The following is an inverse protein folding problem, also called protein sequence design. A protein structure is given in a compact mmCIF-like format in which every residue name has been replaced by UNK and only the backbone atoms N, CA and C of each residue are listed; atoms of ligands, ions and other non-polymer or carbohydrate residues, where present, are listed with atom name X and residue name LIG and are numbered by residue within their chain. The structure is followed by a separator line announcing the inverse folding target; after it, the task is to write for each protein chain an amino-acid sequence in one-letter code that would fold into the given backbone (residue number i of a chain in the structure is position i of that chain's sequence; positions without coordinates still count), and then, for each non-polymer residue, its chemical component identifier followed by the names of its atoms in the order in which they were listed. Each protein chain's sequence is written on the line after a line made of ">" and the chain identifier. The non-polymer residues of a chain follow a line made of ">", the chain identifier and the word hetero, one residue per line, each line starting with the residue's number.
data_IF_288531599411
#
_entry.id   IF_288531599411
#
_cell.length_a   1.000
_cell.length_b   1.000
_cell.length_c   1.000
_cell.angle_alpha   90.00
_cell.angle_beta   90.00
_cell.angle_gamma   90.00
#
_symmetry.space_group_name_H-M   'P 1'
#
loop_
_entity.id
_entity.type
_entity.pdbx_description
1 polymer ?
#
# COMPACT_ATOMS: atom_id res chain seq x y z
N UNK A 1 -16.20 20.83 -3.06
CA UNK A 1 -17.98 19.78 -2.25
C UNK A 1 -17.83 18.31 -2.52
N UNK A 2 -17.78 17.82 -3.33
CA UNK A 2 -17.35 16.26 -3.89
C UNK A 2 -16.40 15.88 -3.29
N UNK A 3 -15.27 16.28 -3.10
CA UNK A 3 -13.97 15.74 -2.70
C UNK A 3 -14.52 15.44 -1.43
N UNK A 4 -14.97 16.42 0.00
CA UNK A 4 -15.18 16.05 0.83
C UNK A 4 -16.38 15.58 1.43
N UNK A 5 -17.11 14.77 0.82
CA UNK A 5 -18.08 14.33 0.61
C UNK A 5 -17.80 12.86 0.36
N UNK A 6 -16.70 12.61 -0.26
CA UNK A 6 -16.20 11.23 -0.80
C UNK A 6 -15.22 10.78 0.73
N UNK A 7 -14.50 12.10 1.33
CA UNK A 7 -13.77 11.93 2.32
C UNK A 7 -14.03 11.68 3.57
N UNK A 8 -15.41 12.06 3.95
CA UNK A 8 -16.51 11.63 4.85
C UNK A 8 -17.28 10.54 4.73
N UNK A 9 -17.16 9.73 4.06
CA UNK A 9 -17.97 8.53 3.87
C UNK A 9 -17.77 8.08 5.10
N UNK A 10 -19.07 7.13 5.96
CA UNK A 10 -18.76 6.45 7.00
C UNK A 10 -17.51 5.46 7.06
N UNK A 11 -17.30 5.09 5.83
CA UNK A 11 -15.88 4.22 6.05
C UNK A 11 -14.47 5.13 5.98
N UNK A 12 -14.51 6.29 5.97
CA UNK A 12 -13.52 6.72 6.39
C UNK A 12 -12.52 6.72 7.66
N UNK A 13 -11.14 6.38 6.87
CA UNK A 13 -10.02 6.39 8.08
C UNK A 13 -10.58 7.06 9.22
N UNK A 14 -10.42 8.05 8.60
CA UNK A 14 -10.50 9.83 9.30
C UNK A 14 -11.63 9.74 10.78
N UNK A 15 -12.62 8.92 10.52
CA UNK A 15 -13.93 8.67 11.14
C UNK A 15 -14.21 7.77 11.77
N UNK A 16 -13.28 6.65 12.03
CA UNK A 16 -12.99 5.55 12.70
C UNK A 16 -12.57 5.42 13.39
N UNK A 17 -12.43 4.70 14.87
CA UNK A 17 -11.64 4.06 15.68
C UNK A 17 -11.15 3.05 15.65
N UNK A 18 -9.97 2.48 16.11
CA UNK A 18 -9.54 1.28 16.26
C UNK A 18 -10.39 0.49 17.95
N UNK A 19 -11.10 -0.89 17.55
CA UNK A 19 -11.70 -0.90 18.88
C UNK A 19 -13.03 -1.53 18.76
N UNK A 20 -13.66 0.19 18.31
CA UNK A 20 -14.60 0.00 17.95
C UNK A 20 -15.58 -0.02 16.61
N UNK A 21 -15.20 0.57 15.98
CA UNK A 21 -15.62 0.68 14.45
C UNK A 21 -14.99 -0.78 13.87
N UNK A 22 -13.80 -1.26 14.44
CA UNK A 22 -13.06 -2.24 13.33
C UNK A 22 -12.03 -2.94 14.41
N UNK A 23 -11.35 -3.95 14.68
CA UNK A 23 -10.62 -4.82 15.54
C UNK A 23 -9.69 -5.97 14.85
N UNK A 24 -8.57 -6.10 15.38
CA UNK A 24 -7.44 -7.04 14.40
C UNK A 24 -8.30 -8.54 14.70
N UNK A 25 -7.99 -9.46 13.96
CA UNK A 25 -8.68 -10.75 13.79
C UNK A 25 -7.17 -11.58 12.98
N UNK A 26 -7.07 -12.99 13.69
CA UNK A 26 -6.24 -13.89 12.82
C UNK A 26 -6.85 -14.37 11.22
N UNK A 27 -6.04 -14.39 10.49
CA UNK A 27 -5.95 -14.45 9.31
C UNK A 27 -5.06 -15.48 9.10
N UNK A 28 -5.09 -16.18 7.89
CA UNK A 28 -4.53 -17.62 7.24
C UNK A 28 -2.88 -17.80 7.98
N UNK A 29 -1.88 -18.59 8.60
CA UNK A 29 -0.91 -18.45 8.94
C UNK A 29 -0.91 -18.07 10.09
N UNK A 30 -0.01 -16.92 9.72
CA UNK A 30 1.04 -15.80 10.93
C UNK A 30 0.48 -14.68 10.49
N UNK A 31 -0.50 -14.32 9.82
CA UNK A 31 -0.93 -12.92 9.13
C UNK A 31 -2.32 -12.75 10.05
N UNK A 32 -2.26 -11.28 10.24
CA UNK A 32 -3.80 -10.96 10.84
C UNK A 32 -4.42 -9.75 10.17
N UNK A 33 -6.20 -9.83 9.73
CA UNK A 33 -6.73 -8.79 9.03
C UNK A 33 -7.33 -8.03 10.07
N UNK A 34 -7.93 -6.55 9.40
CA UNK A 34 -9.12 -6.07 10.09
C UNK A 34 -10.32 -6.62 10.07
N UNK A 35 -10.98 -5.94 10.75
CA UNK A 35 -12.50 -6.94 10.61
C UNK A 35 -13.63 -5.86 11.32
N UNK A 36 -14.21 -5.45 10.16
CA UNK A 36 -15.79 -4.47 11.11
C UNK A 36 -16.30 -5.30 12.00
N UNK A 37 -17.29 -4.69 12.63
CA UNK A 37 -18.05 -5.05 14.27
C UNK A 37 -18.97 -6.28 13.39
N UNK A 38 -19.46 -6.58 11.92
CA UNK A 38 -19.78 -7.50 11.43
C UNK A 38 -19.24 -8.43 11.67
N UNK A 39 -17.60 -8.80 11.38
CA UNK A 39 -17.13 -9.71 11.09
C UNK A 39 -16.64 -9.89 9.89
N UNK A 40 -16.46 -8.78 9.25
CA UNK A 40 -16.38 -8.78 7.54
C UNK A 40 -15.15 -8.37 7.85
N UNK A 41 -14.45 -8.63 6.89
CA UNK A 41 -13.08 -8.05 6.60
C UNK A 41 -13.28 -6.80 6.33
N UNK A 42 -12.28 -5.92 7.36
CA UNK A 42 -12.70 -4.08 7.09
C UNK A 42 -12.12 -3.52 5.98
N UNK A 43 -12.64 -2.70 5.12
CA UNK A 43 -12.05 -2.11 4.57
C UNK A 43 -12.50 -0.43 4.69
N UNK A 44 -11.82 0.59 4.27
CA UNK A 44 -11.22 2.20 4.85
C UNK A 44 -11.28 2.82 3.62
N UNK A 45 -11.24 3.55 3.47
CA UNK A 45 -11.22 4.90 2.24
C UNK A 45 -10.23 5.99 3.24
N UNK A 46 -9.21 6.03 2.10
CA UNK A 46 -7.94 7.26 2.50
C UNK A 46 -7.86 8.11 1.55
N UNK A 47 -7.76 9.25 1.70
CA UNK A 47 -7.89 10.32 1.74
C UNK A 47 -6.72 11.05 1.24
N UNK A 48 -5.68 11.53 -0.09
CA UNK A 48 -4.82 12.30 0.27
C UNK A 48 -4.07 12.40 -1.46
N UNK A 49 -3.08 13.24 -1.54
CA UNK A 49 -2.28 13.53 -2.70
C UNK A 49 -1.45 12.58 -3.07
N UNK A 50 -1.22 12.13 -4.08
CA UNK A 50 0.24 11.32 -4.96
C UNK A 50 1.25 12.15 -4.73
N UNK A 51 2.03 11.27 -3.82
CA UNK A 51 3.57 12.27 -3.14
C UNK A 51 4.29 12.58 -4.69
N UNK A 52 5.38 13.26 -4.51
CA UNK A 52 6.04 13.66 -5.48
C UNK A 52 6.95 12.65 -6.10
N UNK A 53 7.73 11.94 -5.02
CA UNK A 53 8.76 11.03 -5.20
C UNK A 53 7.86 9.27 -5.41
N UNK A 54 6.39 9.83 -5.57
CA UNK A 54 5.60 8.59 -6.21
C UNK A 54 5.48 8.74 -7.52
N UNK A 55 5.87 8.13 -8.32
CA UNK A 55 5.71 7.62 -9.18
C UNK A 55 4.98 5.99 -9.23
N UNK A 56 4.02 5.70 -10.41
CA UNK A 56 3.71 4.42 -10.63
C UNK A 56 4.61 3.01 -10.72
N UNK A 57 5.47 2.56 -10.08
CA UNK A 57 6.32 1.82 -9.88
C UNK A 57 6.00 0.35 -9.99
N UNK A 58 6.69 -0.32 -10.97
CA UNK A 58 5.87 -1.82 -10.39
C UNK A 58 7.08 -2.46 -9.41
N UNK A 59 6.56 -2.35 -8.21
CA UNK A 59 6.99 -3.63 -6.79
C UNK A 59 6.58 -4.38 -6.86
N UNK A 60 7.20 -5.60 -6.35
CA UNK A 60 7.02 -6.82 -6.13
C UNK A 60 8.16 -8.29 -6.10
N UNK A 61 7.96 -9.02 -6.31
CA UNK A 61 8.83 -9.99 -5.54
C UNK A 61 10.08 -9.98 -6.63
N UNK A 62 10.40 -8.80 -7.23
CA UNK A 62 11.52 -8.74 -8.60
C UNK A 62 12.91 -7.91 -7.35
N UNK A 63 13.64 -8.73 -7.49
CA UNK A 63 14.74 -8.33 -7.15
C UNK A 63 15.42 -8.30 -8.43
N UNK A 64 15.74 -7.12 -8.87
CA UNK A 64 16.74 -6.90 -9.74
C UNK A 64 17.92 -7.06 -9.43
N UNK A 65 18.69 -9.02 -9.90
CA UNK A 65 19.68 -8.65 -8.84
C UNK A 65 21.12 -7.54 -9.26
N UNK A 66 21.46 -7.87 -8.30
CA UNK A 66 22.58 -6.43 -8.12
C UNK A 66 23.73 -6.85 -9.14
N UNK A 67 24.64 -7.81 -8.12
CA UNK A 67 25.87 -8.12 -8.89
C UNK A 67 25.29 -9.68 -9.88
N UNK A 68 24.01 -9.79 -10.18
CA UNK A 68 23.54 -11.07 -10.56
C UNK A 68 23.41 -11.11 -12.17
N UNK A 69 23.34 -12.32 -12.63
CA UNK A 69 22.80 -12.38 -13.61
C UNK A 69 21.34 -11.72 -13.64
N UNK A 70 21.12 -10.93 -14.83
CA UNK A 70 19.49 -10.14 -15.29
C UNK A 70 18.27 -11.10 -15.40
N UNK A 71 17.84 -11.85 -14.09
CA UNK A 71 16.27 -12.44 -14.71
C UNK A 71 15.28 -11.60 -14.84
N UNK A 72 14.46 -11.85 -16.19
CA UNK A 72 13.37 -11.11 -16.49
C UNK A 72 12.34 -11.25 -15.64
N UNK A 73 11.27 -10.29 -15.62
CA UNK A 73 9.85 -10.65 -14.83
C UNK A 73 9.05 -11.66 -15.71
N UNK A 74 8.56 -13.09 -15.58
CA UNK A 74 8.00 -14.10 -16.05
C UNK A 74 6.43 -13.96 -15.49
N UNK A 75 6.14 -14.72 -15.77
CA UNK A 75 4.28 -15.14 -15.38
C UNK A 75 4.10 -15.91 -13.64
N UNK A 76 5.23 -16.25 -13.23
CA UNK A 76 5.65 -16.30 -11.92
C UNK A 76 5.62 -14.86 -10.97
N UNK A 77 6.47 -14.04 -11.54
CA UNK A 77 6.73 -12.73 -11.18
C UNK A 77 5.30 -11.92 -10.49
N UNK A 78 5.24 -11.51 -9.03
CA UNK A 78 4.23 -10.86 -9.01
C UNK A 78 4.42 -9.53 -8.68
N UNK A 79 3.81 -8.53 -9.72
CA UNK A 79 4.41 -7.47 -9.56
C UNK A 79 3.10 -6.50 -9.18
N UNK A 80 2.90 -5.44 -8.93
CA UNK A 80 1.57 -4.50 -8.05
C UNK A 80 2.29 -3.19 -8.67
N UNK A 81 1.24 -2.25 -8.36
CA UNK A 81 1.73 -0.60 -8.30
C UNK A 81 1.71 -0.37 -6.82
N UNK A 82 2.89 0.12 -6.37
CA UNK A 82 2.80 0.81 -5.17
C UNK A 82 2.34 2.55 -5.49
N UNK A 83 1.54 3.13 -4.26
CA UNK A 83 0.86 4.06 -4.41
C UNK A 83 1.33 5.14 -2.89
N UNK A 84 1.91 6.19 -3.08
CA UNK A 84 2.24 6.91 -2.04
C UNK A 84 1.33 8.27 -1.80
N UNK A 85 0.59 8.06 -0.77
CA UNK A 85 -0.45 9.22 -0.06
C UNK A 85 0.44 10.12 0.37
N UNK A 86 0.35 11.61 0.56
CA UNK A 86 1.39 13.09 1.28
C UNK A 86 -0.49 13.62 1.49
N UNK A 87 -0.33 15.09 2.39
CA UNK A 87 -1.01 15.63 2.74
C UNK A 87 -1.57 16.69 1.71
N UNK A 88 -2.75 16.58 0.99
CA UNK A 88 -2.67 17.87 0.02
C UNK A 88 -2.36 19.22 0.31
N UNK A 89 -1.42 19.24 -0.71
CA UNK A 89 -0.38 20.70 -0.61
C UNK A 89 -1.33 22.01 -0.38
N UNK A 90 -2.37 22.10 -1.43
CA UNK A 90 -3.16 23.27 -1.38
C UNK A 90 -4.59 23.29 -0.61
N UNK A 91 -4.36 22.20 0.55
CA UNK A 91 -6.09 22.01 0.92
C UNK A 91 -6.15 23.02 2.36
N UNK A 92 -7.57 23.43 2.39
CA UNK A 92 -7.74 24.40 3.21
C UNK A 92 -6.99 23.98 4.92
N UNK A 93 -6.48 24.91 5.69
CA UNK A 93 -5.52 24.05 6.97
C UNK A 93 -6.44 23.23 7.68
N UNK A 94 -7.90 23.58 7.79
CA UNK A 94 -8.41 23.28 8.95
C UNK A 94 -9.66 21.99 8.52
N UNK A 95 -9.86 21.65 7.59
CA UNK A 95 -10.59 20.56 7.01
C UNK A 95 -9.70 19.14 6.54
N UNK A 96 -8.46 19.52 5.64
CA UNK A 96 -8.25 18.72 4.63
C UNK A 96 -7.18 17.90 5.80
N UNK A 97 -6.60 18.81 6.28
CA UNK A 97 -5.06 18.32 6.74
C UNK A 97 -5.83 17.49 8.57
N UNK A 98 -6.63 17.79 8.74
CA UNK A 98 -7.13 17.48 10.26
C UNK A 98 -7.74 15.87 9.65
N UNK A 99 -8.39 15.61 8.62
CA UNK A 99 -8.91 14.57 7.55
C UNK A 99 -7.35 13.74 7.52
N UNK A 100 -6.78 14.54 6.90
CA UNK A 100 -5.44 13.50 6.65
C UNK A 100 -4.42 13.07 7.83
N UNK A 101 -4.71 13.94 8.98
CA UNK A 101 -3.74 13.91 10.62
C UNK A 101 -4.49 12.46 10.94
N UNK A 102 -6.12 12.80 11.26
CA UNK A 102 -6.71 11.81 11.68
C UNK A 102 -6.88 10.48 11.43
N UNK A 103 -6.88 10.30 10.17
CA UNK A 103 -6.02 8.77 9.18
C UNK A 103 -4.34 8.30 10.09
N UNK A 104 -3.59 9.43 9.92
CA UNK A 104 -2.66 8.99 10.34
C UNK A 104 -2.41 8.63 12.11
N UNK A 105 -3.08 9.50 12.81
CA UNK A 105 -3.74 8.91 14.40
C UNK A 105 -4.09 8.02 14.57
N UNK A 106 -5.31 7.18 13.23
CA UNK A 106 -6.25 6.09 13.93
C UNK A 106 -5.13 5.09 13.64
N UNK A 107 -4.16 5.39 12.57
CA UNK A 107 -3.11 3.89 12.57
C UNK A 107 -2.34 3.96 13.48
N UNK A 108 -1.67 4.89 13.86
CA UNK A 108 -0.70 5.21 14.74
C UNK A 108 -1.60 4.29 16.50
N UNK A 109 -2.31 4.60 16.46
CA UNK A 109 -3.29 4.13 17.77
C UNK A 109 -3.34 2.55 17.32
N UNK A 110 -3.58 1.67 16.37
CA UNK A 110 -3.35 0.34 15.55
C UNK A 110 -1.91 0.11 16.19
N UNK A 111 -0.64 0.70 16.19
CA UNK A 111 0.54 0.34 15.95
C UNK A 111 1.01 0.44 17.40
N UNK A 112 0.51 1.19 18.26
CA UNK A 112 0.14 1.34 19.58
C UNK A 112 0.01 0.34 20.84
N UNK A 113 -1.38 0.19 20.12
CA UNK A 113 -2.46 -0.84 20.84
C UNK A 113 -1.64 -2.38 20.58
N UNK A 114 -1.14 -2.73 19.54
CA UNK A 114 0.06 -3.82 19.32
C UNK A 114 0.95 -4.08 19.51
N UNK A 115 2.21 -3.11 19.86
CA UNK A 115 2.95 -2.93 20.96
C UNK A 115 3.25 -2.68 22.15
N UNK A 116 1.82 -2.39 22.79
CA UNK A 116 1.49 -2.87 24.00
C UNK A 116 1.93 -4.44 24.29
N UNK A 117 3.18 -5.19 25.25
CA UNK A 117 3.12 -6.51 25.72
C UNK A 117 4.26 -7.07 24.84
N UNK A 118 4.57 -6.84 23.37
CA UNK A 118 5.92 -7.14 22.68
C UNK A 118 6.86 -6.73 22.76
N UNK A 119 8.37 -7.69 22.77
CA UNK A 119 9.54 -6.87 22.46
C UNK A 119 9.35 -6.42 21.43
N UNK A 120 9.76 -5.39 21.19
CA UNK A 120 9.46 -4.37 19.51
C UNK A 120 10.17 -5.15 18.80
N UNK A 121 9.50 -5.25 17.46
CA UNK A 121 9.83 -6.15 16.30
C UNK A 121 10.60 -5.09 15.32
N UNK A 122 10.91 -5.43 14.79
CA UNK A 122 11.45 -4.22 13.59
C UNK A 122 9.78 -4.20 12.94
N UNK A 123 9.46 -2.73 12.98
CA UNK A 123 7.65 -2.16 12.28
C UNK A 123 8.70 -1.71 10.71
N UNK A 124 8.09 -2.49 10.40
CA UNK A 124 7.66 -1.55 8.50
C UNK A 124 6.39 -1.41 8.45
N UNK A 125 6.01 0.39 8.94
CA UNK A 125 4.52 0.73 8.93
C UNK A 125 3.91 0.95 7.61
N UNK A 126 3.14 1.25 7.79
CA UNK A 126 1.80 1.40 6.78
C UNK A 126 2.10 2.89 6.43
N UNK A 127 2.77 3.54 7.63
CA UNK A 127 3.60 5.32 7.06
C UNK A 127 5.26 4.78 7.07
N UNK A 128 5.67 5.77 6.19
CA UNK A 128 6.65 5.71 5.58
C UNK A 128 7.55 7.11 6.19
N UNK A 129 7.97 6.80 7.22
CA UNK A 129 8.70 8.12 7.59
C UNK A 129 9.70 8.46 6.55
N UNK A 130 9.55 9.74 5.96
CA UNK A 130 10.57 10.51 5.18
C UNK A 130 12.06 10.80 5.68
N UNK A 131 12.54 10.53 4.61
CA UNK A 131 14.33 10.52 4.92
C UNK A 131 14.62 11.81 5.35
N UNK A 132 14.00 13.22 4.64
CA UNK A 132 14.13 14.46 4.73
C UNK A 132 13.96 14.74 6.04
N UNK A 133 14.44 15.36 6.61
CA UNK A 133 13.76 15.62 7.65
C UNK A 133 12.72 16.67 8.06
N UNK A 134 11.70 16.76 7.88
CA UNK A 134 10.25 17.37 7.69
C UNK A 134 9.46 17.86 7.14
N UNK A 135 10.00 16.48 5.67
CA UNK A 135 8.77 16.46 4.98
C UNK A 135 7.92 15.44 5.53
N UNK A 136 6.71 15.69 5.03
CA UNK A 136 5.24 15.14 5.84
C UNK A 136 5.49 12.98 5.17
N UNK A 137 4.97 12.82 6.56
CA UNK A 137 4.74 11.42 6.70
C UNK A 137 3.78 10.99 5.39
N UNK A 138 3.75 9.58 4.64
CA UNK A 138 3.41 9.24 3.51
C UNK A 138 2.45 8.13 4.27
N UNK A 139 1.42 7.48 3.85
CA UNK A 139 0.57 6.48 3.40
C UNK A 139 1.46 5.57 2.22
N UNK A 140 1.32 4.26 2.45
CA UNK A 140 2.36 3.24 1.81
C UNK A 140 0.98 2.56 1.23
N UNK A 141 0.70 2.26 0.10
CA UNK A 141 -0.34 1.19 -0.39
C UNK A 141 0.56 0.22 -1.57
N UNK A 142 0.22 -0.89 -1.88
CA UNK A 142 0.20 -1.28 -3.12
C UNK A 142 -1.03 -2.25 -3.60
N UNK A 143 -1.41 -2.50 -4.42
CA UNK A 143 -2.01 -2.16 -5.46
C UNK A 143 -2.22 -4.44 -5.77
N UNK A 144 -3.68 -4.70 -6.18
CA UNK A 144 -3.69 -6.21 -6.43
C UNK A 144 -2.81 -6.46 -7.51
N UNK A 145 -2.14 -7.82 -7.86
CA UNK A 145 -0.76 -7.81 -8.89
C UNK A 145 -1.77 -7.67 -9.96
N UNK A 146 -0.89 -6.67 -10.89
CA UNK A 146 -1.28 -6.61 -12.38
C UNK A 146 -1.16 -7.36 -13.76
N UNK A 147 -0.53 -7.96 -13.23
CA UNK A 147 -0.84 -9.26 -14.49
C UNK A 147 -1.42 -10.80 -13.28
N UNK A 148 -1.94 -11.56 -14.43
CA UNK A 148 -2.44 -13.06 -13.71
C UNK A 148 -2.39 -13.62 -14.93
N UNK A 149 -1.78 -15.08 -14.57
CA UNK A 149 -1.97 -16.12 -15.69
C UNK A 149 -3.69 -16.34 -15.42
N UNK A 150 -4.38 -16.37 -16.72
CA UNK A 150 -5.47 -17.06 -17.46
C UNK A 150 -5.26 -18.16 -16.31
N UNK A 151 -6.30 -19.12 -15.65
CA UNK A 151 -6.61 -20.51 -15.19
C UNK A 151 -7.15 -21.19 -16.58
N UNK A 152 -6.48 -21.68 -17.61
CA UNK A 152 -6.98 -22.38 -18.90
C UNK A 152 -7.65 -23.93 -18.35
N UNK A 153 -7.80 -24.13 -17.03
CA UNK A 153 -8.97 -24.98 -16.33
C UNK A 153 -9.86 -24.62 -15.69
N UNK A 154 -10.70 -24.36 -16.99
CA UNK A 154 -11.93 -24.56 -17.20
C UNK A 154 -12.89 -24.63 -15.53
N UNK A 155 -13.07 -23.03 -15.39
CA UNK A 155 -14.04 -22.82 -14.40
C UNK A 155 -14.23 -21.49 -15.01
N UNK A 156 -15.03 -20.78 -15.86
CA UNK A 156 -15.65 -19.17 -15.96
C UNK A 156 -16.25 -19.38 -14.40
N UNK A 157 -15.07 -18.70 -13.31
CA UNK A 157 -15.42 -18.28 -12.13
C UNK A 157 -16.51 -16.47 -12.48
N UNK A 158 -17.63 -16.59 -12.86
CA UNK A 158 -18.50 -15.66 -12.79
C UNK A 158 -18.36 -15.06 -11.33
N UNK A 159 -17.01 -14.10 -11.63
CA UNK A 159 -17.21 -12.40 -10.82
C UNK A 159 -18.76 -11.81 -11.22
N UNK A 160 -19.52 -12.49 -10.19
CA UNK A 160 -20.64 -12.11 -10.33
C UNK A 160 -20.59 -9.90 -9.70
N UNK A 161 -19.75 -9.44 -10.92
CA UNK A 161 -20.82 -7.99 -10.89
C UNK A 161 -22.06 -7.83 -10.82
N UNK A 162 -23.03 -8.12 -10.04
CA UNK A 162 -24.49 -8.26 -10.32
C UNK A 162 -24.49 -6.21 -10.56
N UNK A 163 -24.78 -6.40 -12.20
CA UNK A 163 -25.26 -5.51 -12.70
C UNK A 163 -26.22 -5.92 -13.57
N UNK A 164 -28.16 -5.33 -12.83
CA UNK A 164 -28.79 -5.70 -13.89
C UNK A 164 -29.45 -4.65 -14.80
N UNK A 165 -29.08 -5.22 -15.89
CA UNK A 165 -29.27 -3.98 -17.09
C UNK A 165 -29.84 -5.04 -18.07
N UNK A 166 -31.43 -4.75 -18.21
CA UNK A 166 -31.75 -5.23 -19.43
C UNK A 166 -32.00 -4.26 -20.51
N UNK A 167 -31.71 -5.35 -21.56
CA UNK A 167 -31.14 -5.27 -22.66
C UNK A 167 -31.73 -5.53 -24.04
N UNK A 168 -32.20 -5.46 -24.99
CA UNK A 168 -33.63 -5.92 -25.70
C UNK A 168 -33.05 -6.03 -27.40
N UNK A 169 -32.71 -7.12 -27.85
CA UNK A 169 -32.24 -7.91 -29.18
C UNK A 169 -33.14 -7.38 -30.41
N UNK A 170 -32.76 -6.64 -30.96
CA UNK A 170 -32.82 -6.21 -32.34
C UNK A 170 -31.85 -6.41 -33.64
N UNK A 171 -31.95 -7.42 -34.12
CA UNK A 171 -31.25 -7.69 -35.39
C UNK A 171 -30.99 -6.54 -36.84
N UNK A 172 -29.65 -6.31 -37.08
CA UNK A 172 -29.68 -6.54 -38.64
C UNK A 172 -28.80 -4.90 -39.10
N UNK A 173 -27.93 -5.30 -39.73
CA UNK A 173 -27.38 -5.04 -40.86
C UNK A 173 -25.55 -5.14 -41.11
N UNK A 174 -25.01 -5.76 -42.22
CA UNK A 174 -23.42 -5.89 -42.75
C UNK A 174 -23.41 -4.23 -43.02
N UNK A 175 -22.60 -3.55 -41.97
CA UNK A 175 -21.44 -2.40 -42.53
C UNK A 175 -20.14 -3.13 -42.80
N UNK A 176 -19.73 -2.11 -43.16
CA UNK A 176 -18.03 -2.78 -43.45
C UNK A 176 -17.58 -2.35 -42.45
N UNK A 177 -16.53 -3.55 -41.88
CA UNK A 177 -15.72 -3.57 -40.28
C UNK A 177 -15.31 -2.22 -39.91
N UNK A 178 -16.22 -1.24 -39.05
CA UNK A 178 -15.34 -0.31 -37.96
C UNK A 178 -14.81 -0.36 -37.73
N UNK A 179 -13.63 0.50 -37.59
CA UNK A 179 -12.07 0.10 -36.29
C UNK A 179 -13.04 -0.37 -34.94
N UNK A 180 -12.47 -1.06 -34.48
CA UNK A 180 -13.01 -1.85 -33.42
C UNK A 180 -13.04 -0.62 -32.30
N UNK A 181 -14.49 -0.63 -32.21
CA UNK A 181 -14.62 0.27 -31.46
C UNK A 181 -14.17 -0.21 -29.80
N UNK A 182 -13.44 1.14 -29.00
CA UNK A 182 -12.23 1.31 -28.73
C UNK A 182 -13.39 0.33 -27.39
N UNK A 183 -12.85 -0.57 -26.80
CA UNK A 183 -13.46 -1.78 -25.92
C UNK A 183 -13.31 -1.02 -24.18
N UNK A 184 -14.86 -0.87 -23.70
CA UNK A 184 -15.04 0.10 -23.00
C UNK A 184 -14.49 -0.96 -21.90
N UNK A 185 -13.44 -0.06 -20.77
CA UNK A 185 -12.66 -1.34 -20.05
C UNK A 185 -13.77 -1.80 -18.53
N UNK A 186 -13.68 -2.47 -18.55
CA UNK A 186 -14.99 -3.45 -17.69
C UNK A 186 -13.92 -4.25 -16.08
N UNK A 187 -14.10 -4.00 -15.10
CA UNK A 187 -13.64 -4.55 -13.89
C UNK A 187 -13.22 -6.57 -14.52
N UNK A 188 -12.54 -6.84 -14.28
CA UNK A 188 -12.36 -8.16 -14.46
C UNK A 188 -11.48 -8.22 -16.14
N UNK A 189 -11.13 -7.70 -16.98
CA UNK A 189 -10.95 -7.35 -17.97
C UNK A 189 -9.71 -8.00 -18.42
N UNK A 190 -8.97 -8.51 -19.57
CA UNK A 190 -7.43 -8.47 -19.44
C UNK A 190 -7.09 -8.40 -20.63
N UNK A 191 -5.84 -7.91 -20.46
CA UNK A 191 -5.26 -7.24 -21.47
C UNK A 191 -3.56 -7.72 -21.79
N UNK A 192 -3.09 -7.31 -23.04
CA UNK A 192 -1.49 -7.78 -23.49
C UNK A 192 -1.21 -7.50 -22.44
N UNK A 193 -0.23 -8.01 -22.09
CA UNK A 193 1.10 -7.64 -20.56
C UNK A 193 1.54 -6.29 -21.18
N UNK A 194 1.77 -5.61 -22.75
CA UNK A 194 2.77 -4.95 -23.27
C UNK A 194 1.55 -3.70 -23.05
N UNK A 195 0.56 -3.76 -22.66
CA UNK A 195 -0.42 -2.34 -22.43
C UNK A 195 0.13 -1.68 -21.50
N UNK A 196 0.54 -1.80 -20.59
CA UNK A 196 0.91 -0.90 -19.44
C UNK A 196 2.07 0.35 -20.18
N UNK A 197 2.04 1.06 -19.93
CA UNK A 197 2.77 2.34 -20.49
C UNK A 197 4.27 2.25 -20.42
N UNK A 198 5.02 2.87 -21.09
CA UNK A 198 6.40 3.09 -21.15
C UNK A 198 6.70 1.57 -20.64
N UNK A 199 7.86 1.61 -21.35
CA UNK A 199 8.34 0.15 -21.40
C UNK A 199 9.07 -0.15 -19.80
N UNK A 200 9.02 0.74 -18.95
CA UNK A 200 9.13 0.55 -17.79
C UNK A 200 8.07 -0.82 -17.70
N UNK A 201 6.64 -1.31 -18.10
CA UNK A 201 6.10 -2.51 -18.32
C UNK A 201 6.09 -3.15 -19.93
N UNK A 202 6.65 -4.11 -19.83
CA UNK A 202 7.13 -4.91 -21.22
C UNK A 202 8.45 -4.21 -21.73
N UNK A 203 8.83 -4.65 -23.17
CA UNK A 203 9.85 -4.78 -23.36
C UNK A 203 11.36 -5.72 -22.90
N UNK A 204 12.59 -6.14 -22.81
CA UNK A 204 13.26 -7.47 -22.60
C UNK A 204 13.53 -7.45 -21.37
N UNK A 205 12.82 -6.95 -20.32
CA UNK A 205 12.76 -6.90 -19.05
C UNK A 205 11.46 -7.91 -18.45
N UNK A 206 10.43 -8.58 -19.47
CA UNK A 206 9.41 -8.79 -19.15
C UNK A 206 9.64 -9.76 -20.09
N UNK A 207 9.53 -11.20 -19.61
CA UNK A 207 9.45 -12.91 -20.50
C UNK A 207 8.05 -13.11 -20.37
N UNK A 208 6.90 -12.90 -20.31
CA UNK A 208 5.60 -13.05 -20.17
C UNK A 208 4.90 -13.86 -21.35
N UNK A 209 4.63 -15.14 -20.90
CA UNK A 209 3.97 -16.72 -21.91
C UNK A 209 2.62 -16.31 -21.87
N UNK A 210 2.40 -16.40 -20.64
CA UNK A 210 0.69 -16.87 -20.26
C UNK A 210 0.12 -15.79 -19.64
N UNK A 211 0.90 -14.82 -18.98
CA UNK A 211 0.11 -13.69 -17.74
C UNK A 211 -0.90 -12.89 -19.11
N UNK A 212 -1.40 -12.08 -18.37
CA UNK A 212 -1.71 -11.22 -19.03
C UNK A 212 -2.32 -9.84 -18.30
N UNK A 213 -2.18 -8.61 -18.75
CA UNK A 213 -2.54 -7.47 -18.05
C UNK A 213 -3.68 -7.45 -17.40
N UNK A 214 -4.51 -7.06 -15.92
CA UNK A 214 -5.59 -7.12 -15.37
C UNK A 214 -5.87 -5.61 -15.31
N UNK A 215 -7.52 -5.53 -15.60
CA UNK A 215 -8.03 -4.18 -15.17
C UNK A 215 -8.14 -4.08 -13.79
N UNK A 216 -7.36 -2.71 -13.61
CA UNK A 216 -7.57 -1.97 -12.28
C UNK A 216 -8.48 -1.57 -11.70
N UNK A 217 -9.28 -1.37 -10.65
CA UNK A 217 -10.22 -0.69 -10.19
C UNK A 217 -9.65 1.17 -9.89
N UNK A 218 -9.32 1.84 -10.97
CA UNK A 218 -8.63 2.95 -10.99
C UNK A 218 -9.72 3.45 -11.78
N UNK A 219 -9.96 4.82 -11.17
CA UNK A 219 -11.39 5.53 -11.79
C UNK A 219 -10.98 7.22 -11.96
N UNK A 220 -11.31 7.56 -13.07
CA UNK A 220 -11.24 9.08 -13.38
C UNK A 220 -12.56 10.23 -12.53
N UNK A 221 -12.14 11.41 -12.26
CA UNK A 221 -13.40 12.02 -11.65
C UNK A 221 -14.69 11.67 -11.99
N UNK A 222 -15.14 11.62 -13.08
CA UNK A 222 -16.48 11.23 -13.38
C UNK A 222 -17.24 10.14 -13.08
N UNK A 223 -16.02 8.57 -12.70
CA UNK A 223 -16.40 7.48 -11.97
C UNK A 223 -15.90 6.12 -12.85
N UNK A 224 -15.58 6.29 -14.22
CA UNK A 224 -15.61 6.00 -15.20
C UNK A 224 -14.17 4.93 -15.02
N UNK A 225 -13.75 3.90 -15.72
CA UNK A 225 -12.78 3.14 -14.98
C UNK A 225 -11.48 3.65 -16.19
N UNK A 226 -10.44 4.01 -15.51
CA UNK A 226 -9.13 4.41 -16.34
C UNK A 226 -8.37 2.93 -16.97
N UNK A 227 -7.95 2.93 -18.57
CA UNK A 227 -7.90 2.03 -18.83
C UNK A 227 -6.37 1.69 -19.04
N UNK A 228 -5.29 0.21 -18.49
CA UNK A 228 -4.46 0.60 -18.47
C UNK A 228 -3.31 0.71 -18.60
N UNK A 229 -3.41 1.25 -19.76
CA UNK A 229 -2.45 2.66 -20.69
C UNK A 229 -2.49 3.43 -20.40
N UNK A 230 -3.50 4.15 -19.41
CA UNK A 230 -3.53 5.66 -18.91
C UNK A 230 -3.27 5.62 -17.62
N UNK A 231 -3.53 4.72 -16.92
CA UNK A 231 -3.19 4.76 -15.46
C UNK A 231 -2.33 5.59 -14.97
N UNK A 232 -0.98 5.49 -15.42
CA UNK A 232 -0.16 6.45 -14.96
C UNK A 232 -0.40 7.97 -15.25
N UNK A 233 -1.11 8.48 -15.99
CA UNK A 233 -1.33 9.98 -16.42
C UNK A 233 -2.21 10.18 -15.33
N UNK A 234 -3.28 9.27 -14.66
CA UNK A 234 -4.27 9.84 -13.74
C UNK A 234 -3.88 9.66 -12.45
N UNK A 235 -2.68 8.97 -11.88
CA UNK A 235 -1.97 8.33 -10.67
C UNK A 235 -0.57 9.05 -10.72
N UNK A 236 -0.46 10.25 -11.22
CA UNK A 236 0.17 11.65 -10.86
C UNK A 236 0.75 12.06 -9.92
N UNK A 237 2.31 12.42 -9.67
CA UNK A 237 2.34 12.78 -8.65
C UNK A 237 1.41 14.80 -8.02
N UNK A 238 1.13 14.84 -7.37
CA UNK A 238 0.00 15.95 -6.83
C UNK A 238 -1.61 15.71 -7.50
N UNK A 239 -1.82 14.58 -8.15
CA UNK A 239 -3.24 14.33 -8.17
C UNK A 239 -4.19 14.06 -6.95
N UNK A 240 -5.55 14.65 -6.16
CA UNK A 240 -6.14 13.94 -5.26
C UNK A 240 -6.88 12.86 -5.30
N UNK A 241 -6.95 12.24 -4.64
CA UNK A 241 -7.10 10.81 -4.77
C UNK A 241 -7.76 10.16 -3.25
N UNK A 242 -9.00 9.30 -3.48
CA UNK A 242 -9.94 8.58 -2.80
C UNK A 242 -9.42 6.95 -2.97
N UNK A 243 -8.80 6.12 -1.83
CA UNK A 243 -7.68 5.14 -2.14
C UNK A 243 -9.13 4.42 -1.17
N UNK A 244 -9.93 3.82 -1.50
CA UNK A 244 -10.46 2.12 -1.04
C UNK A 244 -9.26 1.05 -0.76
N UNK A 245 -8.99 0.60 0.48
CA UNK A 245 -8.24 -0.22 0.90
C UNK A 245 -8.96 -1.61 1.99
N UNK A 246 -7.39 -2.32 2.31
CA UNK A 246 -7.95 -3.39 3.01
C UNK A 246 -6.50 -3.05 3.89
N UNK A 247 -6.70 -3.54 5.05
CA UNK A 247 -5.24 -3.51 6.26
C UNK A 247 -5.37 -4.85 6.47
N UNK A 248 -3.80 -5.30 5.83
CA UNK A 248 -2.99 -6.58 6.58
C UNK A 248 -1.83 -6.21 7.69
N UNK A 249 -1.88 -7.35 8.94
CA UNK A 249 -0.34 -7.91 9.48
C UNK A 249 0.17 -8.87 8.83
N UNK A 250 1.45 -8.89 9.00
CA UNK A 250 2.54 -9.94 8.88
C UNK A 250 3.51 -9.69 9.84
N UNK A 251 3.25 -11.03 10.30
CA UNK A 251 4.53 -11.43 11.67
C UNK A 251 5.47 -12.42 11.40
N UNK A 252 6.29 -11.60 10.93
CA UNK A 252 7.89 -12.74 10.82
C UNK A 252 8.32 -12.98 11.87
N UNK A 253 9.70 -14.19 12.25
CA UNK A 253 10.12 -13.64 13.32
C UNK A 253 10.67 -13.07 14.09
N UNK A 254 11.38 -11.87 13.31
CA UNK A 254 11.86 -10.57 13.45
C UNK A 254 10.77 -9.13 13.28
N UNK A 255 10.61 -9.20 12.89
CA UNK A 255 9.56 -8.33 11.55
C UNK A 255 8.32 -8.25 11.74
N UNK A 256 7.57 -7.34 11.94
CA UNK A 256 6.16 -6.92 11.67
C UNK A 256 5.87 -6.17 10.56
N UNK A 257 5.39 -6.38 9.69
CA UNK A 257 4.97 -5.63 8.43
C UNK A 257 3.24 -5.23 8.38
N UNK A 258 2.82 -3.54 8.19
CA UNK A 258 1.89 -3.47 8.18
C UNK A 258 1.88 -3.05 6.67
N UNK A 259 0.84 -3.56 6.25
CA UNK A 259 0.34 -3.54 4.30
C UNK A 259 -0.87 -3.02 4.15
N UNK A 260 -0.78 -2.25 3.41
CA UNK A 260 -2.23 -1.36 2.81
C UNK A 260 -1.81 -1.79 1.61
N UNK A 261 -3.50 -2.56 1.06
CA UNK A 261 -3.95 -3.25 -0.02
C UNK A 261 -5.50 -1.78 -0.93
N UNK A 262 -4.58 -1.12 -1.82
CA UNK A 262 -5.94 -0.55 -2.79
C UNK A 262 -6.33 -1.54 -3.39
N UNK A 263 -7.47 -1.49 -2.93
CA UNK A 263 -8.89 -2.36 -3.86
C UNK A 263 -9.28 -1.61 -4.62
N UNK A 264 -9.47 -0.42 -4.82
CA UNK A 264 -10.44 0.68 -5.61
C UNK A 264 -9.52 2.08 -5.29
N UNK A 265 -8.82 2.33 -6.40
CA UNK A 265 -8.75 4.30 -6.52
C UNK A 265 -9.48 4.91 -7.54
N UNK A 266 -9.77 6.24 -7.08
CA UNK A 266 -10.95 6.81 -7.46
C UNK A 266 -9.84 8.11 -7.67
N UNK A 267 -9.69 8.89 -8.57
CA UNK A 267 -8.96 10.15 -8.95
C UNK A 267 -10.40 11.40 -8.72
N UNK A 268 -10.11 12.53 -7.96
CA UNK A 268 -11.24 13.32 -7.86
C UNK A 268 -10.13 14.80 -8.22
N UNK A 269 -9.08 14.91 -8.75
CA UNK A 269 -8.69 16.33 -9.08
C UNK A 269 -7.46 15.22 -9.69
N UNK A 270 -7.29 15.82 -11.06
CA UNK A 270 -6.03 15.46 -11.67
C UNK A 270 -5.01 16.79 -11.57
N UNK A 271 -3.93 16.05 -11.81
CA UNK A 271 -2.92 16.99 -11.51
C UNK A 271 -2.91 17.76 -13.07
N UNK A 272 -2.31 18.60 -13.04
CA UNK A 272 -1.89 19.81 -14.07
C UNK A 272 -0.85 19.63 -14.71
N UNK A 273 0.40 18.90 -14.00
CA UNK A 273 1.50 18.62 -14.18
C UNK A 273 1.87 17.90 -15.57
N UNK A 274 2.62 18.19 -16.84
CA UNK A 274 2.89 17.51 -17.53
C UNK A 274 3.61 15.54 -16.97
N UNK A 275 2.70 15.25 -17.32
CA UNK A 275 3.55 13.50 -16.56
C UNK A 275 4.60 13.10 -17.83
N UNK A 276 5.47 12.46 -17.56
CA UNK A 276 6.39 11.96 -18.09
C UNK A 276 6.19 10.51 -18.31
N UNK A 277 6.32 10.22 -19.58
CA UNK A 277 5.60 8.19 -19.86
C UNK A 277 6.92 7.47 -19.30
N UNK A 278 6.95 6.80 -18.46
CA UNK A 278 7.87 5.85 -17.66
C UNK A 278 8.65 5.32 -18.77
N UNK A 279 9.96 5.58 -18.65
CA UNK A 279 11.34 5.35 -19.29
C UNK A 279 11.48 3.74 -19.88
N UNK A 280 11.21 3.15 -20.96
CA UNK A 280 11.83 1.93 -21.55
C UNK A 280 13.44 2.05 -20.26
N UNK A 281 13.29 0.90 -19.34
CA UNK A 281 14.81 0.65 -18.47
C UNK A 281 15.29 -0.75 -20.18
N UNK A 282 16.57 -0.17 -20.34
CA UNK A 282 17.37 -0.89 -21.00
C UNK A 282 18.00 -2.37 -20.33
N UNK A 283 17.74 -3.45 -21.45
CA UNK A 283 18.49 -4.49 -20.47
C UNK A 283 19.96 -4.03 -19.88
N UNK A 284 20.61 -4.50 -18.64
CA UNK A 284 21.93 -4.69 -18.15
C UNK A 284 22.27 -4.75 -19.63
N UNK A 285 23.51 -3.55 -20.74
CA UNK A 285 24.56 -4.09 -21.23
C UNK A 285 25.39 -5.16 -20.73
N UNK A 286 25.88 -6.10 -20.91
CA UNK A 286 27.16 -6.91 -20.45
C UNK A 286 27.54 -6.83 -21.34
N UNK A 287 28.68 -5.55 -20.74
CA UNK A 287 30.10 -4.79 -21.11
C UNK A 287 30.72 -5.35 -19.87
N UNK A 288 32.02 -6.36 -20.52
CA UNK A 288 32.58 -6.50 -19.95
C UNK A 288 33.66 -8.04 -19.67
N UNK A 289 34.30 -8.45 -20.45
CA UNK A 289 34.72 -10.05 -20.51
C UNK A 289 35.77 -9.97 -19.66
N UNK A 290 35.11 -10.67 -17.88
CA UNK A 290 35.90 -10.94 -16.95
C UNK A 290 35.28 -12.14 -16.29
N UNK A 291 35.63 -12.85 -17.46
CA UNK A 291 35.66 -14.71 -16.99
C UNK A 291 36.58 -14.60 -15.83
N UNK A 292 36.49 -14.75 -14.75
CA UNK A 292 36.45 -15.28 -13.23
C UNK A 292 35.91 -16.83 -12.85
N UNK A 293 36.34 -17.26 -13.32
CA UNK A 293 35.44 -18.85 -13.02
C UNK A 293 35.77 -18.63 -11.35
N UNK A 294 34.60 -18.51 -10.61
CA UNK A 294 34.65 -18.85 -9.55
C UNK A 294 33.22 -20.16 -9.29
N UNK A 295 33.78 -21.41 -9.17
CA UNK A 295 32.80 -21.88 -8.81
C UNK A 295 32.03 -22.11 -7.16
N UNK A 296 30.88 -21.86 -7.11
CA UNK A 296 30.15 -21.61 -5.61
C UNK A 296 28.65 -21.81 -5.39
N UNK A 297 28.36 -22.72 -5.65
CA UNK A 297 26.68 -23.44 -5.27
C UNK A 297 26.10 -22.46 -5.17
N UNK A 298 25.39 -21.96 -5.52
CA UNK A 298 24.39 -20.39 -5.86
C UNK A 298 22.65 -21.26 -5.22
N UNK A 299 22.48 -21.80 -3.94
CA UNK A 299 21.28 -21.91 -3.18
C UNK A 299 20.68 -19.94 -3.31
N UNK A 300 19.31 -19.81 -3.69
CA UNK A 300 18.81 -19.10 -3.71
C UNK A 300 18.40 -18.06 -2.15
N UNK A 301 19.15 -17.66 -1.34
CA UNK A 301 18.64 -16.96 -0.49
C UNK A 301 17.56 -16.51 -0.75
N UNK A 302 16.35 -15.71 -0.32
CA UNK A 302 14.59 -15.57 -0.16
C UNK A 302 15.06 -14.00 0.47
N UNK A 303 15.93 -13.28 0.28
CA UNK A 303 15.97 -12.09 0.49
C UNK A 303 14.99 -10.93 0.29
N UNK A 304 14.31 -10.72 1.03
CA UNK A 304 13.14 -9.81 1.42
C UNK A 304 13.70 -7.81 0.28
N UNK A 305 12.91 -7.58 0.13
CA UNK A 305 13.27 -6.07 -0.51
C UNK A 305 13.28 -4.70 0.30
N UNK A 306 14.43 -4.90 0.52
CA UNK A 306 14.65 -3.14 1.24
C UNK A 306 14.34 -2.19 -0.02
N UNK A 307 12.69 -1.63 0.36
CA UNK A 307 12.01 -0.63 -0.44
C UNK A 307 13.09 0.63 0.04
N UNK A 308 13.54 1.46 0.90
CA UNK A 308 14.36 2.57 1.09
C UNK A 308 15.48 2.67 0.29
N UNK A 309 16.00 1.69 -0.48
CA UNK A 309 17.08 1.42 -1.46
C UNK A 309 16.75 1.77 -2.65
N UNK A 310 15.08 1.30 -3.08
CA UNK A 310 14.18 1.61 -4.13
C UNK A 310 13.84 2.95 -4.73
N UNK A 311 13.67 3.70 -3.39
CA UNK A 311 13.56 5.39 -3.40
C UNK A 311 15.19 5.80 -3.43
N UNK A 312 15.74 5.68 -3.34
CA UNK A 312 16.96 6.44 -3.08
C UNK A 312 17.84 6.79 -4.69
N UNK A 313 17.61 6.06 -5.68
CA UNK A 313 18.01 5.99 -6.89
C UNK A 313 17.81 7.51 -7.96
N UNK A 314 16.87 8.27 -7.29
CA UNK A 314 16.35 9.43 -7.75
C UNK A 314 17.22 10.79 -8.04
N UNK A 315 18.18 10.49 -8.66
CA UNK A 315 19.29 11.86 -8.79
C UNK A 315 20.40 11.88 -8.67
N UNK A 316 21.68 12.02 -9.48
CA UNK A 316 22.59 12.83 -9.99
C UNK A 316 22.77 13.48 -10.80
N UNK A 317 22.54 14.89 -10.60
CA UNK A 317 22.75 15.91 -11.40
C UNK A 317 24.04 16.57 -10.50
N UNK A 318 25.10 16.02 -10.90
CA UNK A 318 26.66 17.09 -10.56
C UNK A 318 26.45 18.63 -10.08
N UNK A 319 26.81 19.21 -9.44
CA UNK A 319 26.87 20.74 -8.79
C UNK A 319 28.16 20.10 -8.01
N UNK A 320 29.06 20.78 -9.07
CA UNK A 320 30.54 20.47 -8.64
C UNK A 320 30.31 22.05 -8.13
N UNK A 321 30.68 22.30 -6.26
CA UNK A 321 31.37 23.13 -5.80
C UNK A 321 32.43 22.40 -4.94
N UNK A 322 33.71 22.80 -5.00
CA UNK A 322 34.32 22.30 -3.96
C UNK A 322 34.82 23.72 -3.27
N UNK A 323 35.61 23.26 -1.76
CA UNK A 323 36.29 23.72 -0.85
C UNK A 323 36.93 22.94 -0.15
N UNK A 324 38.17 23.15 -0.08
CA UNK A 324 38.98 23.38 0.87
C UNK A 324 38.68 22.32 2.36
N UNK A 325 40.07 21.40 2.70
CA UNK A 325 40.30 20.77 4.08
C UNK A 325 40.62 22.30 4.99
N UNK A 326 40.22 21.98 5.77
CA UNK A 326 40.67 22.93 7.46
C UNK A 326 40.65 21.77 8.79
N UNK A 327 42.14 21.22 8.86
CA UNK A 327 42.53 20.84 10.37
C UNK A 327 42.46 21.72 11.02
N UNK A 328 41.99 21.70 12.35
CA UNK A 328 42.53 22.36 13.55
C UNK A 328 41.52 21.16 14.62
N UNK A 329 42.59 20.94 15.60
CA UNK A 329 42.32 20.58 16.81
C UNK A 329 42.52 21.73 18.17
N UNK A 330 42.51 21.23 19.32
CA UNK A 330 42.59 21.51 20.43
C UNK A 330 41.21 22.06 21.14
N UNK A 331 40.64 21.00 22.39
CA UNK A 331 40.96 20.98 23.80
C UNK A 331 40.65 22.02 24.34
N UNK A 332 39.72 22.00 25.70
CA UNK A 332 39.21 22.29 26.86
C UNK A 332 38.28 23.37 26.88
N UNK A 333 37.40 22.99 27.29
CA UNK A 333 37.18 23.52 28.89
C UNK A 333 36.15 23.24 29.69
N UNK A 334 36.21 23.08 30.98
CA UNK A 334 35.11 22.70 31.81
C UNK A 334 34.56 23.91 32.35
N UNK A 335 33.32 23.02 32.92
CA UNK A 335 32.36 24.14 33.95
C UNK A 335 31.40 23.51 34.04
N UNK A 336 31.73 22.97 35.57
CA UNK A 336 30.63 22.62 36.59
C UNK A 336 29.46 23.94 36.87
N UNK A 337 28.64 23.86 36.85
CA UNK A 337 27.50 24.31 38.34
C UNK A 337 26.58 23.47 39.12
N UNK A 338 25.99 23.75 39.86
CA UNK A 338 25.38 22.54 40.82
C UNK A 338 24.62 23.55 41.09
N UNK A 339 23.20 22.84 41.91
CA UNK A 339 22.56 23.05 42.62
C UNK A 339 21.29 23.43 42.05
N UNK A 340 19.79 23.32 42.44
CA UNK A 340 19.13 22.96 43.51
C UNK A 340 18.00 21.92 43.23
N UNK A 341 18.00 21.34 44.46
CA UNK A 341 17.22 20.23 44.95
C UNK A 341 15.83 21.33 45.70
N UNK A 342 14.30 21.11 44.80
CA UNK A 342 13.49 21.32 45.95
C UNK A 342 12.50 19.64 45.98
N UNK A 343 12.40 19.49 47.20
CA UNK A 343 11.77 18.64 48.27
C UNK A 343 10.51 18.92 47.94
N UNK A 344 9.47 18.32 47.48
CA UNK A 344 8.43 18.79 48.01
C UNK A 344 7.11 17.35 48.22
N UNK A 345 6.95 17.14 49.56
CA UNK A 345 6.74 16.16 50.64
C UNK A 345 5.30 16.47 50.78
N UNK A 346 4.22 14.95 50.90
CA UNK A 346 3.43 15.05 51.63
C UNK A 346 1.48 15.31 51.06
N UNK A 347 0.77 14.24 50.92
CA UNK A 347 -0.06 13.99 51.62
C UNK A 347 -0.75 12.53 50.97
N UNK A 348 -0.61 11.78 51.84
CA UNK A 348 -1.53 10.21 51.55
C UNK A 348 -2.81 11.03 52.46
N UNK A 349 -3.79 10.53 51.76
CA UNK A 349 -5.36 10.00 51.93
C UNK A 349 -5.66 8.70 51.70
N UNK A 350 -6.13 7.85 52.65
CA UNK A 350 -6.33 6.65 53.04
C UNK A 350 -7.99 6.51 52.55
N UNK A 351 -7.95 5.46 51.39
CA UNK A 351 -8.80 5.50 51.13
C UNK A 351 -9.32 3.61 51.23
N UNK A 352 -9.24 3.13 52.53
CA UNK A 352 -10.38 1.92 52.88
C UNK A 352 -11.54 1.83 52.55
N UNK A 353 -12.36 0.81 52.09
CA UNK A 353 -13.63 0.82 52.40
C UNK A 353 -13.62 -0.56 51.13
N UNK A 354 -13.60 -1.25 52.60
CA UNK A 354 -14.50 -2.63 52.25
C UNK A 354 -15.21 -3.31 51.24
N UNK A 355 -15.37 -4.92 51.07
CA UNK A 355 -15.41 -5.84 50.82
C UNK A 355 -17.29 -5.48 50.42
N UNK A 356 -17.42 -6.37 48.89
CA UNK A 356 -18.38 -7.19 48.73
C UNK A 356 -18.48 -8.29 47.70
N UNK A 357 -18.90 -9.31 48.84
CA UNK A 357 -19.36 -10.73 47.59
C UNK A 357 -19.67 -10.43 46.74
N UNK A 358 -19.61 -10.81 45.43
CA UNK A 358 -20.47 -11.98 44.25
C UNK A 358 -19.86 -13.15 44.31
N UNK A 359 -20.12 -13.96 44.90
CA UNK A 359 -20.58 -15.39 44.41
C UNK A 359 -21.88 -15.64 43.74
N UNK A 360 -22.01 -16.56 43.04
CA UNK A 360 -23.22 -16.86 42.39
C UNK A 360 -23.21 -16.31 41.22
N UNK A 361 -23.41 -17.10 39.94
CA UNK A 361 -23.96 -18.71 40.14
C UNK A 361 -23.97 -19.01 38.32
N UNK A 362 -23.64 -20.13 37.88
CA UNK A 362 -23.12 -20.65 36.63
C UNK A 362 -25.16 -21.37 36.96
N UNK A 363 -25.42 -21.26 35.44
CA UNK A 363 -26.22 -22.33 35.31
C UNK A 363 -26.08 -23.45 34.14
N UNK A 364 -26.75 -24.55 34.67
CA UNK A 364 -26.46 -25.79 34.39
C UNK A 364 -26.49 -25.25 32.68
N UNK A 365 -25.29 -26.30 32.08
CA UNK A 365 -25.82 -27.70 30.91
C UNK A 365 -27.41 -28.23 30.93
N UNK A 366 -28.13 -27.98 29.89
CA UNK A 366 -29.01 -28.99 29.37
C UNK A 366 -29.77 -28.79 28.61
N UNK A 367 -29.41 -29.35 27.18
CA UNK A 367 -29.97 -29.99 26.31
C UNK A 367 -29.79 -30.46 25.24
N UNK A 368 -29.57 -32.02 25.12
CA UNK A 368 -30.03 -33.05 23.74
C UNK A 368 -31.29 -33.05 23.09
N UNK A 369 -31.94 -32.62 22.01
CA UNK A 369 -32.61 -33.43 21.27
C UNK A 369 -32.05 -34.50 20.21
N UNK A 370 -32.28 -34.94 20.08
CA UNK A 370 -32.64 -36.72 18.99
C UNK A 370 -33.47 -36.07 18.53
N UNK A 371 -33.54 -35.86 17.02
CA UNK A 371 -34.93 -36.08 16.06
C UNK A 371 -34.04 -37.04 15.04
N UNK A 372 -34.96 -38.16 14.60
CA UNK A 372 -34.87 -39.44 13.48
C UNK A 372 -35.72 -38.91 13.15
N UNK A 373 -34.49 -39.85 11.68
CA UNK A 373 -35.68 -40.10 10.69
C UNK A 373 -37.54 -39.79 10.56
N UNK A 374 -37.33 -39.56 9.67
CA UNK A 374 -38.69 -40.46 8.52
C UNK A 374 -38.72 -39.54 7.15
#
# INVERSE_FOLDING_TARGET
>A
MLAAKLAYNANSLALVDYGVQFTKARAFKDSDKFVGANGREFTTNFFGQIAADFTAHPTGNYTSPGDGPFVPINDSTRIKFAVGLECPSFAPPNLMRAIYANQMATLGNVISHDSEGSKQPRIKSWIAPTTDTGSPEKFFFTTVPLYKVPNDRGRANNFKAKVDVDDDQSHGHSAPPAPPLAVEPQLGNTYPCFVWPGSGYGGPRFNHVQSRAIQLNVRDPQGRLIQPQDTYLWLAPGAIVVVHATMHVYRFARMTIYQLTATSIQVIDKTDMAVAVPTVLALPSKTGNDLQELGGDNTPSGGFVDFASMLNTGGDLSVQAGTSKGKHAMDDDQTQATVEEEESTVMDEDVEMEQQDRKGKRPASFFKKSKKAM
#
